data_IF_395258589455
#
_entry.id   IF_395258589455
#
_cell.length_a   1.000
_cell.length_b   1.000
_cell.length_c   1.000
_cell.angle_alpha   90.00
_cell.angle_beta   90.00
_cell.angle_gamma   90.00
#
_symmetry.space_group_name_H-M   'P 1'
#
loop_
_entity.id
_entity.type
_entity.pdbx_description
1 polymer ?
#
# COMPACT_ATOMS: atom_id res chain seq x y z
N UNK A 1 26.36 -11.77 -3.31
CA UNK A 1 25.80 -11.24 -2.36
C UNK A 1 24.99 -12.43 -1.57
N UNK A 2 25.80 -12.33 -0.11
CA UNK A 2 25.10 -13.04 1.04
C UNK A 2 24.33 -12.08 1.89
N UNK A 3 23.38 -12.57 2.51
CA UNK A 3 22.80 -11.92 3.31
C UNK A 3 23.02 -12.81 4.90
N UNK A 4 23.55 -11.90 5.85
CA UNK A 4 24.31 -12.47 7.07
C UNK A 4 22.89 -11.74 8.73
N UNK A 5 22.05 -12.06 8.97
CA UNK A 5 21.72 -11.96 10.07
C UNK A 5 22.46 -11.59 11.39
N UNK A 6 22.44 -10.21 11.69
CA UNK A 6 22.97 -9.88 12.98
C UNK A 6 21.52 -9.52 13.94
N UNK A 7 22.36 -10.07 15.62
CA UNK A 7 21.21 -9.83 16.52
C UNK A 7 20.42 -8.85 16.66
N UNK A 8 19.72 -7.90 17.71
CA UNK A 8 19.48 -6.91 17.49
C UNK A 8 20.62 -6.25 18.36
N UNK A 9 21.24 -4.99 17.83
CA UNK A 9 22.14 -3.76 18.07
C UNK A 9 21.78 -2.62 18.44
N UNK A 10 21.68 -1.89 19.67
CA UNK A 10 21.25 -0.55 19.58
C UNK A 10 21.87 0.78 18.74
N UNK A 11 23.15 0.21 18.17
CA UNK A 11 23.68 1.19 17.39
C UNK A 11 23.06 1.12 15.60
N UNK A 12 22.05 0.00 15.50
CA UNK A 12 21.59 -0.56 14.13
C UNK A 12 20.28 -0.72 13.91
N UNK A 13 19.66 0.42 14.29
CA UNK A 13 18.04 -0.06 14.00
C UNK A 13 17.54 1.69 13.40
N UNK A 14 16.27 1.53 12.28
CA UNK A 14 15.47 2.62 12.33
C UNK A 14 14.59 2.61 13.33
N UNK A 15 13.69 4.06 13.52
CA UNK A 15 12.70 4.20 14.48
C UNK A 15 12.06 5.72 13.92
N UNK A 16 10.90 5.86 14.92
CA UNK A 16 10.07 6.63 14.21
C UNK A 16 9.58 6.73 12.71
N UNK A 17 9.22 5.95 12.63
CA UNK A 17 9.16 5.41 10.88
C UNK A 17 7.49 5.96 10.60
N UNK A 18 7.34 7.32 10.22
CA UNK A 18 6.15 8.02 9.84
C UNK A 18 6.32 8.19 8.27
N UNK A 19 5.28 8.55 7.95
CA UNK A 19 4.48 8.92 6.51
C UNK A 19 4.39 10.02 6.41
N UNK A 20 5.23 10.85 5.31
CA UNK A 20 4.88 12.15 4.68
C UNK A 20 4.71 12.19 3.50
N UNK A 21 3.55 12.98 3.50
CA UNK A 21 3.01 13.25 2.14
C UNK A 21 3.32 11.62 1.15
N UNK A 22 4.07 11.55 0.17
CA UNK A 22 4.26 9.96 -0.82
C UNK A 22 5.44 9.57 0.03
N UNK A 23 6.14 9.88 1.33
CA UNK A 23 7.34 9.34 1.54
C UNK A 23 7.26 8.49 2.49
N UNK A 24 8.27 7.34 2.91
CA UNK A 24 8.34 7.27 4.24
C UNK A 24 9.66 8.14 4.68
N UNK A 25 9.48 8.21 6.04
CA UNK A 25 10.75 8.96 6.63
C UNK A 25 10.68 8.01 8.35
N UNK A 26 12.38 7.93 8.04
CA UNK A 26 12.48 7.36 9.85
C UNK A 26 13.99 7.89 10.59
N UNK A 27 14.09 8.01 11.46
CA UNK A 27 15.66 8.10 12.41
C UNK A 27 15.92 7.08 12.32
N UNK A 28 17.86 7.44 12.26
CA UNK A 28 18.12 6.19 12.21
C UNK A 28 19.55 6.91 13.41
N UNK A 29 20.13 5.90 13.81
CA UNK A 29 21.38 5.53 14.71
C UNK A 29 22.59 4.81 13.94
N UNK A 30 23.70 5.50 13.26
CA UNK A 30 24.51 5.28 12.45
C UNK A 30 24.25 5.36 10.87
N UNK A 31 25.47 5.30 10.41
CA UNK A 31 25.44 5.47 8.69
C UNK A 31 25.49 4.19 7.85
N UNK A 32 24.41 3.86 7.55
CA UNK A 32 24.15 2.34 7.05
C UNK A 32 23.22 2.28 5.73
N UNK A 33 23.42 1.16 5.12
CA UNK A 33 22.11 0.90 3.78
C UNK A 33 20.74 0.61 4.86
N UNK A 34 19.76 0.75 4.11
CA UNK A 34 18.19 -0.16 4.49
C UNK A 34 17.76 -0.32 3.94
N UNK A 35 17.14 -2.02 4.40
CA UNK A 35 16.09 -2.57 3.95
C UNK A 35 14.65 -2.06 4.12
N UNK A 36 14.05 -2.01 3.38
CA UNK A 36 12.83 -1.51 3.39
C UNK A 36 12.24 -2.88 2.98
N UNK A 37 10.86 -3.10 3.81
CA UNK A 37 10.33 -4.18 3.32
C UNK A 37 8.60 -3.66 3.23
N UNK A 38 8.03 -4.26 2.26
CA UNK A 38 6.27 -3.54 2.54
C UNK A 38 5.23 -4.74 2.41
N UNK A 39 4.64 -4.73 3.58
CA UNK A 39 3.61 -6.12 3.23
C UNK A 39 2.35 -4.88 3.17
N UNK A 40 1.33 -6.16 3.26
CA UNK A 40 0.38 -5.40 3.35
C UNK A 40 -0.49 -4.41 4.59
N UNK A 41 -1.20 -3.98 4.04
CA UNK A 41 -1.56 -2.96 5.62
C UNK A 41 -2.06 -3.35 6.46
N UNK A 42 -1.55 -2.97 7.76
CA UNK A 42 -1.86 -3.75 9.32
C UNK A 42 -1.08 -5.19 9.16
N UNK A 43 -0.51 -5.78 8.25
CA UNK A 43 0.39 -6.78 8.96
C UNK A 43 1.45 -6.32 9.76
N UNK A 44 2.25 -7.36 10.71
CA UNK A 44 2.89 -7.42 11.08
C UNK A 44 4.24 -7.91 10.12
N UNK A 45 5.40 -7.21 10.01
CA UNK A 45 6.39 -7.47 9.51
C UNK A 45 7.68 -7.88 10.33
N UNK A 46 8.01 -9.14 10.44
CA UNK A 46 9.02 -10.21 10.83
C UNK A 46 9.62 -10.67 10.08
N UNK A 47 11.07 -10.37 10.50
CA UNK A 47 12.21 -11.26 9.99
C UNK A 47 12.19 -12.73 10.71
N UNK A 48 11.26 -13.74 9.62
CA UNK A 48 11.52 -15.15 9.95
C UNK A 48 12.60 -15.63 9.30
N UNK A 49 13.45 -17.01 9.35
CA UNK A 49 15.16 -17.51 9.17
C UNK A 49 13.85 -17.45 6.98
N UNK A 50 12.88 -18.15 6.96
CA UNK A 50 12.52 -18.42 5.79
C UNK A 50 12.15 -16.75 4.92
N UNK A 51 11.98 -16.02 5.69
CA UNK A 51 11.90 -14.84 4.97
C UNK A 51 13.10 -13.86 3.94
N UNK A 52 14.20 -14.61 5.28
CA UNK A 52 15.96 -13.81 4.50
C UNK A 52 16.00 -15.00 3.45
N UNK A 53 15.61 -15.77 3.52
CA UNK A 53 15.96 -17.31 2.29
C UNK A 53 15.66 -16.62 0.81
N UNK A 54 14.44 -15.85 0.90
CA UNK A 54 13.49 -15.57 -0.06
C UNK A 54 14.10 -14.40 -0.41
N UNK A 55 14.60 -13.75 0.44
CA UNK A 55 15.42 -12.45 0.08
C UNK A 55 16.34 -11.99 -0.85
N UNK A 56 17.23 -13.06 -0.26
CA UNK A 56 18.41 -13.72 -0.73
C UNK A 56 18.52 -14.18 -1.84
N UNK A 57 17.75 -15.21 -2.08
CA UNK A 57 17.52 -16.06 -3.52
C UNK A 57 16.78 -14.39 -4.69
N UNK A 58 16.48 -13.13 -4.05
CA UNK A 58 15.97 -12.25 -5.67
C UNK A 58 17.00 -11.47 -5.07
N UNK A 59 18.08 -11.19 -4.31
CA UNK A 59 19.03 -10.48 -4.04
C UNK A 59 19.92 -10.50 -4.86
N UNK A 60 20.06 -11.22 -5.93
CA UNK A 60 21.32 -11.33 -6.51
C UNK A 60 21.55 -10.63 -8.17
N UNK A 61 20.68 -9.67 -8.25
CA UNK A 61 20.46 -8.83 -9.76
C UNK A 61 20.43 -7.49 -9.64
N UNK A 62 20.07 -6.53 -8.65
CA UNK A 62 19.72 -5.35 -8.96
C UNK A 62 19.63 -4.37 -7.39
N UNK A 63 19.93 -5.34 -6.27
CA UNK A 63 19.77 -4.84 -4.86
C UNK A 63 19.72 -3.10 -4.78
N UNK A 64 20.66 -2.55 -4.72
CA UNK A 64 21.15 -1.40 -4.47
C UNK A 64 20.54 -0.18 -5.53
N UNK A 65 19.41 -0.65 -6.53
CA UNK A 65 18.62 0.20 -6.79
C UNK A 65 17.49 1.13 -6.64
N UNK A 66 17.44 0.83 -5.15
CA UNK A 66 16.15 1.60 -4.18
C UNK A 66 14.47 1.34 -5.11
N UNK A 67 15.27 -0.21 -5.83
CA UNK A 67 13.25 -0.70 -6.65
C UNK A 67 12.93 -1.34 -5.85
N UNK A 68 11.89 -1.66 -5.49
CA UNK A 68 11.09 -2.70 -5.03
C UNK A 68 11.32 -4.12 -6.08
N UNK A 69 11.31 -5.08 -5.24
CA UNK A 69 11.67 -6.63 -5.83
C UNK A 69 11.03 -7.59 -4.57
N UNK A 70 9.80 -8.19 -5.23
CA UNK A 70 8.72 -9.39 -5.02
C UNK A 70 9.86 -10.19 -4.31
N UNK A 71 9.24 -10.87 -3.38
CA UNK A 71 10.31 -11.92 -2.64
C UNK A 71 9.13 -12.39 -2.24
N UNK A 72 7.67 -12.77 -1.49
CA UNK A 72 6.30 -13.62 -1.56
C UNK A 72 5.10 -13.10 -1.99
N UNK A 73 4.60 -13.55 -1.89
CA UNK A 73 3.07 -13.17 -2.15
C UNK A 73 2.81 -12.03 -0.92
N UNK A 74 2.46 -10.93 -2.04
CA UNK A 74 2.04 -9.77 -1.56
C UNK A 74 3.51 -9.24 -0.57
N UNK A 75 4.90 -9.63 -0.81
CA UNK A 75 5.83 -8.87 0.58
C UNK A 75 6.85 -8.31 -0.48
N UNK A 76 7.42 -7.34 -0.75
CA UNK A 76 8.43 -6.69 -1.29
C UNK A 76 9.36 -6.21 -0.28
N UNK A 77 10.61 -6.04 -0.77
CA UNK A 77 11.64 -5.66 -0.41
C UNK A 77 12.59 -4.63 -1.31
N UNK A 78 12.86 -3.27 -0.65
CA UNK A 78 14.00 -2.30 -1.77
C UNK A 78 15.00 -2.70 -0.61
N UNK A 79 16.55 -2.20 -1.42
CA UNK A 79 17.07 -1.93 -0.52
C UNK A 79 18.02 -0.13 -0.78
N UNK A 80 17.82 0.68 0.23
CA UNK A 80 18.29 1.88 0.05
C UNK A 80 19.73 2.32 -0.15
N UNK A 81 20.49 2.43 -1.13
CA UNK A 81 21.97 2.79 -0.61
C UNK A 81 22.26 3.87 0.51
N UNK A 82 23.43 3.71 1.56
CA UNK A 82 24.18 4.34 2.11
C UNK A 82 24.52 5.98 1.57
N UNK A 83 23.80 7.05 2.02
CA UNK A 83 23.99 8.46 1.70
C UNK A 83 22.64 9.15 1.09
N UNK A 84 21.51 8.36 1.16
CA UNK A 84 20.41 9.06 0.57
C UNK A 84 19.88 9.40 2.09
N UNK A 85 19.14 10.43 1.63
CA UNK A 85 18.09 11.12 3.16
C UNK A 85 17.53 9.95 3.29
N UNK A 86 16.97 9.70 4.96
CA UNK A 86 16.32 8.85 5.69
C UNK A 86 14.65 8.64 5.34
N UNK A 87 14.69 8.81 4.05
CA UNK A 87 13.53 8.51 3.27
C UNK A 87 13.45 7.49 2.41
N UNK A 88 12.35 7.67 1.67
CA UNK A 88 11.91 6.36 0.63
C UNK A 88 10.15 6.72 0.02
N UNK A 89 10.41 6.98 -1.13
CA UNK A 89 9.08 7.11 -1.99
C UNK A 89 8.26 5.76 -2.60
N UNK A 90 7.49 5.53 -1.39
CA UNK A 90 6.45 4.17 -1.68
C UNK A 90 6.10 4.69 -2.99
N UNK A 91 5.45 3.59 -3.68
CA UNK A 91 4.68 3.60 -4.92
C UNK A 91 3.13 2.76 -4.68
N UNK A 92 3.19 2.08 -3.73
CA UNK A 92 1.30 1.23 -3.56
C UNK A 92 1.31 2.15 -1.76
N UNK A 93 -0.41 2.11 -2.13
CA UNK A 93 -0.75 2.61 -1.03
C UNK A 93 -2.27 1.97 -1.36
N UNK A 94 -3.18 1.28 -0.14
CA UNK A 94 -2.64 1.18 1.56
C UNK A 94 -1.67 0.08 1.59
N UNK A 95 -0.33 0.07 2.24
CA UNK A 95 0.69 -0.74 2.65
C UNK A 95 0.85 -0.83 4.21
N UNK A 96 1.43 -1.81 4.49
CA UNK A 96 2.25 -1.86 5.59
C UNK A 96 3.88 -1.78 5.27
N UNK A 97 4.55 -0.93 5.96
CA UNK A 97 6.15 -0.39 5.45
C UNK A 97 7.06 -0.51 7.17
N UNK A 98 8.09 -1.38 6.94
CA UNK A 98 9.19 -1.36 7.95
C UNK A 98 10.57 -1.43 7.40
N UNK A 99 11.57 -0.84 7.72
CA UNK A 99 12.67 -0.73 8.12
C UNK A 99 13.71 -0.92 8.95
N UNK A 100 14.63 -1.69 7.72
CA UNK A 100 15.62 -2.08 8.38
C UNK A 100 17.64 -1.97 8.32
N UNK A 101 18.09 -1.96 9.38
CA UNK A 101 19.56 -1.46 9.20
C UNK A 101 20.62 -2.08 8.21
N UNK A 102 20.90 -2.19 7.48
CA UNK A 102 22.25 -3.08 6.62
C UNK A 102 23.28 -2.11 6.31
N UNK A 103 24.40 -3.47 6.27
CA UNK A 103 25.95 -3.05 6.05
C UNK A 103 26.76 -4.12 5.09
N UNK A 104 26.64 -3.43 4.08
CA UNK A 104 27.38 -4.12 3.08
C UNK A 104 28.68 -4.07 2.98
N UNK A 105 29.39 -5.12 3.01
CA UNK A 105 30.80 -5.39 2.67
C UNK A 105 30.92 -5.94 1.57
N UNK A 106 31.74 -4.88 0.32
CA UNK A 106 32.24 -5.26 -0.78
C UNK A 106 33.58 -6.39 -1.00
N UNK A 107 34.25 -6.49 0.08
CA UNK A 107 35.46 -7.49 0.04
C UNK A 107 34.98 -8.90 0.33
N UNK A 108 33.63 -9.07 1.21
CA UNK A 108 33.39 -10.42 1.85
C UNK A 108 31.99 -10.82 1.05
N UNK A 109 31.85 -9.57 -0.11
CA UNK A 109 30.15 -9.76 -0.45
C UNK A 109 28.64 -10.40 0.40
N UNK A 110 29.00 -9.51 1.63
CA UNK A 110 28.24 -9.69 2.53
C UNK A 110 27.36 -8.51 3.17
N UNK A 111 25.77 -9.00 3.25
CA UNK A 111 24.93 -7.77 3.82
C UNK A 111 25.03 -8.29 4.87
N UNK A 112 25.24 -7.61 6.21
CA UNK A 112 24.79 -7.53 7.33
C UNK A 112 23.46 -6.97 7.89
N UNK A 113 22.52 -7.69 8.24
CA UNK A 113 20.75 -6.85 8.56
C UNK A 113 20.70 -7.31 9.79
N UNK A 114 20.41 -6.09 10.42
CA UNK A 114 20.64 -5.90 12.05
C UNK A 114 18.81 -6.15 12.05
N UNK A 115 18.61 -7.39 12.69
CA UNK A 115 17.55 -7.38 12.85
C UNK A 115 16.26 -7.36 14.32
N UNK A 116 15.77 -6.07 14.41
CA UNK A 116 15.15 -6.10 15.54
C UNK A 116 14.77 -6.56 16.33
N UNK A 117 14.90 -6.71 18.08
CA UNK A 117 13.96 -7.54 18.72
C UNK A 117 12.51 -6.43 19.20
N UNK A 118 11.37 -7.31 19.24
CA UNK A 118 9.93 -6.74 19.38
C UNK A 118 9.71 -5.20 19.93
N UNK A 119 10.61 -5.12 20.25
CA UNK A 119 10.95 -3.88 21.54
C UNK A 119 11.32 -2.74 20.29
N UNK A 120 11.71 -3.08 19.78
CA UNK A 120 12.69 -1.88 18.87
C UNK A 120 12.14 -2.39 17.27
N UNK A 121 10.62 -2.81 16.61
CA UNK A 121 10.41 -3.45 15.48
C UNK A 121 9.14 -1.96 15.72
N UNK A 122 9.67 -0.88 14.57
CA UNK A 122 9.25 -0.21 14.05
C UNK A 122 8.11 -0.41 12.99
N UNK A 123 6.93 0.52 12.58
CA UNK A 123 6.60 0.14 11.40
C UNK A 123 5.42 0.94 11.19
N UNK A 124 5.41 0.95 9.74
CA UNK A 124 4.73 2.63 9.51
C UNK A 124 3.41 1.74 8.45
N UNK A 125 1.97 2.38 9.02
CA UNK A 125 0.82 1.79 8.22
C UNK A 125 0.56 3.11 7.24
N UNK A 126 1.07 2.82 5.62
CA UNK A 126 0.51 4.09 5.20
C UNK A 126 -0.92 3.88 4.61
N UNK A 127 -1.83 5.15 4.57
CA UNK A 127 -3.19 4.51 4.19
C UNK A 127 -3.38 5.20 2.97
N UNK A 128 -4.35 4.92 1.97
CA UNK A 128 -4.34 5.54 0.35
C UNK A 128 -5.87 6.37 0.80
N UNK A 129 -5.11 7.52 0.20
CA UNK A 129 -6.65 8.27 0.12
C UNK A 129 -7.49 8.27 -1.26
N UNK A 130 -8.81 7.97 -1.23
CA UNK A 130 -9.34 7.55 -2.09
C UNK A 130 -10.54 8.76 -2.37
N UNK A 131 -10.66 9.59 -3.57
CA UNK A 131 -11.03 10.48 -4.30
C UNK A 131 -12.90 9.91 -4.84
N UNK A 132 -13.79 9.93 -4.75
CA UNK A 132 -14.84 9.22 -4.84
C UNK A 132 -15.74 10.45 -5.84
N UNK A 133 -15.59 10.57 -6.78
CA UNK A 133 -16.55 10.96 -7.96
C UNK A 133 -17.86 10.75 -8.00
N UNK A 134 -18.81 11.20 -8.05
CA UNK A 134 -20.37 11.08 -8.36
C UNK A 134 -21.24 11.74 -8.97
N UNK A 135 -21.59 11.45 -10.13
CA UNK A 135 -22.80 11.96 -11.02
C UNK A 135 -23.84 11.94 -11.20
N UNK A 136 -25.00 12.52 -10.83
CA UNK A 136 -26.58 11.89 -12.19
C UNK A 136 -26.85 12.07 -13.44
N UNK A 137 -26.56 11.20 -13.94
CA UNK A 137 -26.86 10.96 -15.42
C UNK A 137 -27.92 10.45 -15.77
N UNK A 138 -28.76 11.59 -16.68
CA UNK A 138 -30.61 11.19 -17.33
C UNK A 138 -30.04 10.35 -18.07
N UNK A 139 -31.12 9.25 -18.54
CA UNK A 139 -31.45 8.56 -19.80
C UNK A 139 -31.63 9.14 -20.90
N UNK A 140 -30.65 9.51 -21.94
CA UNK A 140 -31.08 10.60 -22.82
C UNK A 140 -32.42 9.30 -23.96
N UNK A 141 -33.38 9.84 -23.52
CA UNK A 141 -34.56 8.94 -24.59
C UNK A 141 -34.20 9.52 -26.06
N UNK A 142 -33.84 8.25 -26.90
CA UNK A 142 -34.34 8.67 -28.34
C UNK A 142 -35.97 8.71 -28.42
N UNK A 143 -35.97 9.77 -29.64
CA UNK A 143 -37.69 10.05 -29.73
C UNK A 143 -38.49 9.31 -29.91
N UNK A 144 -39.88 9.08 -29.28
CA UNK A 144 -41.00 7.91 -29.40
C UNK A 144 -41.58 7.06 -28.16
N UNK A 145 -40.41 7.59 -27.55
CA UNK A 145 -41.73 6.55 -26.13
C UNK A 145 -41.55 7.17 -24.40
N UNK A 146 -42.25 7.35 -23.71
CA UNK A 146 -43.33 7.44 -23.02
C UNK A 146 -42.74 6.71 -21.58
N UNK A 147 -41.22 6.42 -21.74
CA UNK A 147 -40.86 5.39 -20.60
C UNK A 147 -39.92 6.27 -19.44
N UNK A 148 -40.17 5.80 -18.15
CA UNK A 148 -39.95 6.48 -16.68
C UNK A 148 -38.55 6.63 -16.87
N UNK A 149 -37.83 8.07 -16.69
CA UNK A 149 -36.61 8.21 -16.64
C UNK A 149 -35.52 7.95 -15.55
N UNK A 150 -35.44 6.47 -15.74
CA UNK A 150 -34.05 5.78 -15.19
C UNK A 150 -33.21 6.50 -14.71
N UNK A 151 -33.18 7.36 -13.54
CA UNK A 151 -31.46 7.91 -13.92
C UNK A 151 -30.18 6.93 -13.36
N UNK A 152 -29.21 7.12 -13.46
CA UNK A 152 -27.94 6.49 -13.14
C UNK A 152 -27.45 7.15 -12.28
N UNK A 153 -26.52 6.93 -11.61
CA UNK A 153 -25.36 7.52 -11.30
C UNK A 153 -24.04 6.75 -11.60
N UNK A 154 -23.21 8.04 -12.12
CA UNK A 154 -21.93 7.42 -12.93
C UNK A 154 -20.74 7.84 -11.63
N UNK A 155 -19.71 6.79 -11.41
CA UNK A 155 -18.81 7.08 -10.01
C UNK A 155 -17.94 6.90 -10.47
N UNK A 156 -16.76 7.59 -10.42
CA UNK A 156 -15.62 7.07 -10.74
C UNK A 156 -14.47 7.28 -9.48
N UNK A 157 -13.71 6.28 -9.50
CA UNK A 157 -12.71 5.89 -8.53
C UNK A 157 -11.78 5.86 -9.12
N UNK A 158 -10.35 6.89 -8.90
CA UNK A 158 -9.07 6.59 -9.50
C UNK A 158 -8.47 5.32 -9.69
N UNK A 159 -7.03 5.22 -10.42
CA UNK A 159 -6.75 3.65 -10.03
C UNK A 159 -5.90 3.87 -8.60
N UNK A 160 -6.04 2.87 -7.93
CA UNK A 160 -5.39 2.56 -6.29
C UNK A 160 -4.35 1.49 -7.01
N UNK A 161 -3.05 1.64 -6.46
CA UNK A 161 -2.01 1.03 -6.95
C UNK A 161 -2.30 -0.32 -6.00
N UNK A 162 -2.50 -1.43 -6.13
CA UNK A 162 -2.65 -2.63 -5.02
C UNK A 162 -3.69 -2.48 -4.39
N UNK A 163 -4.75 -2.44 -5.20
CA UNK A 163 -5.86 -2.18 -4.78
C UNK A 163 -7.11 -3.49 -4.59
N UNK A 164 -7.32 -3.83 -2.99
CA UNK A 164 -7.75 -4.75 -2.98
C UNK A 164 -9.40 -5.18 -3.17
N UNK A 165 -10.06 -6.23 -3.83
CA UNK A 165 -11.07 -6.39 -4.07
C UNK A 165 -11.91 -6.38 -2.72
N UNK A 166 -13.26 -6.07 -3.04
CA UNK A 166 -14.38 -5.46 -2.28
C UNK A 166 -13.75 -5.06 -0.74
N UNK A 167 -12.79 -4.06 -1.06
CA UNK A 167 -12.10 -3.47 0.52
C UNK A 167 -12.79 -1.96 0.60
N UNK A 168 -13.54 -1.61 -0.69
CA UNK A 168 -14.20 -0.25 -1.23
C UNK A 168 -15.69 -1.41 -1.41
N UNK A 169 -16.58 -0.23 -0.66
CA UNK A 169 -18.26 -1.07 -1.25
C UNK A 169 -18.80 0.33 -1.54
N UNK A 170 -20.18 0.08 -2.73
CA UNK A 170 -21.38 0.94 -2.09
C UNK A 170 -22.73 0.50 -1.59
N UNK A 171 -23.49 1.62 -0.75
CA UNK A 171 -24.70 1.17 -0.40
C UNK A 171 -25.43 2.37 -1.01
N UNK A 172 -26.86 1.79 -0.83
CA UNK A 172 -27.51 3.10 -1.04
C UNK A 172 -28.62 3.23 0.11
N UNK A 173 -29.13 4.46 0.41
CA UNK A 173 -30.32 4.32 1.68
C UNK A 173 -31.09 3.82 1.61
N UNK A 174 -31.55 3.63 3.16
CA UNK A 174 -32.12 1.85 3.06
C UNK A 174 -32.22 0.87 2.96
N UNK A 175 -31.33 0.92 1.80
CA UNK A 175 -30.65 -0.43 1.65
C UNK A 175 -29.49 -1.11 2.63
N UNK A 176 -30.42 -2.45 2.95
CA UNK A 176 -28.53 -3.18 3.73
C UNK A 176 -27.90 -3.74 3.02
N UNK A 177 -27.87 -3.99 1.95
CA UNK A 177 -27.13 -4.53 1.29
C UNK A 177 -25.53 -3.92 0.64
N UNK A 178 -24.58 -4.15 0.88
CA UNK A 178 -23.29 -3.79 0.58
C UNK A 178 -22.62 -4.03 -0.49
N UNK A 179 -22.40 -3.67 -2.04
CA UNK A 179 -21.96 -4.00 -3.53
C UNK A 179 -20.31 -3.54 -3.04
N UNK A 180 -19.88 -4.69 -3.82
CA UNK A 180 -18.20 -5.06 -3.22
C UNK A 180 -17.73 -4.16 -4.48
N UNK A 181 -16.88 -3.16 -4.65
CA UNK A 181 -16.50 -2.61 -6.00
C UNK A 181 -14.78 -3.57 -5.57
N UNK A 182 -14.42 -3.97 -7.42
CA UNK A 182 -13.81 -4.92 -7.59
C UNK A 182 -12.62 -3.99 -8.29
N UNK A 183 -11.53 -4.39 -8.96
CA UNK A 183 -10.50 -3.74 -9.22
C UNK A 183 -10.62 -3.29 -10.59
N UNK A 184 -11.58 -4.00 -11.21
CA UNK A 184 -12.20 -3.82 -12.64
C UNK A 184 -12.90 -2.63 -12.98
N UNK A 185 -13.46 -1.99 -11.59
CA UNK A 185 -14.62 -1.12 -11.27
C UNK A 185 -13.58 0.16 -10.99
N UNK A 186 -12.05 0.51 -10.55
CA UNK A 186 -11.52 1.35 -10.38
C UNK A 186 -10.64 1.68 -11.90
N UNK A 187 -10.12 3.06 -11.90
CA UNK A 187 -9.90 3.51 -12.72
C UNK A 187 -10.57 4.02 -14.30
N UNK A 188 -11.47 3.72 -14.01
CA UNK A 188 -12.53 4.18 -15.03
C UNK A 188 -14.00 4.23 -14.43
N UNK A 189 -14.82 5.07 -14.86
CA UNK A 189 -16.40 5.09 -14.57
C UNK A 189 -16.99 4.41 -14.76
N UNK A 190 -17.96 3.50 -13.39
CA UNK A 190 -18.90 2.72 -13.94
C UNK A 190 -20.16 3.20 -13.29
N UNK A 191 -21.49 2.59 -13.98
CA UNK A 191 -22.30 2.88 -13.60
C UNK A 191 -23.30 2.50 -12.82
N UNK A 192 -24.27 3.08 -11.76
CA UNK A 192 -25.02 2.22 -10.89
C UNK A 192 -26.72 2.47 -10.74
N UNK A 193 -27.45 1.91 -11.00
CA UNK A 193 -28.74 2.53 -11.08
C UNK A 193 -29.18 3.34 -9.94
N UNK A 194 -30.05 4.43 -9.99
CA UNK A 194 -30.39 5.18 -9.36
C UNK A 194 -31.79 4.56 -8.46
N UNK A 195 -31.57 3.73 -7.72
CA UNK A 195 -32.65 3.06 -6.58
C UNK A 195 -33.44 4.01 -5.98
N UNK A 196 -32.62 4.86 -5.94
CA UNK A 196 -33.63 7.06 -4.89
C UNK A 196 -33.11 7.87 -5.47
N UNK A 197 -33.40 8.76 -4.94
CA UNK A 197 -33.15 10.00 -5.32
C UNK A 197 -31.80 10.53 -4.84
N UNK A 198 -31.13 10.13 -3.85
CA UNK A 198 -29.55 10.25 -3.24
C UNK A 198 -28.49 9.37 -3.80
N UNK A 199 -27.67 9.80 -4.17
CA UNK A 199 -26.54 9.62 -4.62
C UNK A 199 -25.99 7.98 -3.95
N UNK A 200 -25.62 6.97 -4.25
CA UNK A 200 -25.03 6.15 -3.61
C UNK A 200 -23.41 5.92 -2.51
N UNK A 201 -23.71 5.67 -1.42
CA UNK A 201 -22.66 5.90 -0.28
C UNK A 201 -21.29 4.91 -1.08
N UNK A 202 -20.50 5.59 -0.94
CA UNK A 202 -19.10 4.97 -0.99
C UNK A 202 -18.48 4.56 0.76
N UNK A 203 -18.09 3.70 0.91
CA UNK A 203 -17.76 3.12 2.34
C UNK A 203 -16.08 2.11 2.31
N UNK A 204 -15.30 2.68 2.61
CA UNK A 204 -14.19 1.78 3.10
C UNK A 204 -14.77 0.70 4.01
N UNK A 205 -14.26 -1.12 3.93
CA UNK A 205 -14.03 -1.80 4.60
C UNK A 205 -13.06 -1.36 6.26
N UNK A 206 -13.93 -1.66 7.07
CA UNK A 206 -12.37 -1.17 8.42
C UNK A 206 -11.23 -2.13 8.50
N UNK A 207 -10.44 -1.38 8.53
CA UNK A 207 -9.03 -1.84 8.70
C UNK A 207 -8.23 -2.07 7.26
N UNK A 208 -8.92 -1.43 6.21
CA UNK A 208 -7.72 -1.75 4.89
C UNK A 208 -7.51 -0.94 4.51
N UNK A 209 -7.02 0.29 5.22
CA UNK A 209 -6.08 1.45 4.90
C UNK A 209 -6.71 2.47 3.86
N UNK A 210 -8.04 2.17 3.34
CA UNK A 210 -8.31 3.17 2.93
C UNK A 210 -9.43 4.61 3.27
N UNK A 211 -8.95 5.39 3.26
CA UNK A 211 -9.61 7.14 3.62
C UNK A 211 -10.26 7.47 2.87
N UNK A 212 -11.92 7.53 3.06
CA UNK A 212 -12.20 8.36 1.74
C UNK A 212 -12.18 9.97 1.79
N UNK A 213 -12.01 10.54 0.83
CA UNK A 213 -12.40 12.03 1.04
C UNK A 213 -13.22 12.44 -0.06
N UNK A 214 -14.44 13.09 0.51
CA UNK A 214 -15.77 12.95 0.32
C UNK A 214 -15.21 14.30 -0.03
N UNK A 215 -15.35 15.31 -1.39
CA UNK A 215 -15.87 16.49 -2.00
C UNK A 215 -17.47 16.42 -2.58
#
# INVERSE_FOLDING_TARGET
MKFQLIDFDEKHYASNIVQVDNLLKWDILGNTHHLVIRAEYGSVIRFAEEEKNEIVKHANEQILSGKEIRYNDNRFFAVIPKGYVNNYQFTVSPATYAVFCCEYDAETDICKLYVPNDACLYQCNVSSNVEVHIKAEPVKKKLFSHVQEKQYYSIHIPNIPGYVDGSLHYTFDGCKYRYPITKVMIGKPFSVPAFNAKPPKIDAAIGNGYKLLTR
#
